data_IF_431182268863
#
_entry.id   IF_431182268863
#
_cell.length_a   1.000
_cell.length_b   1.000
_cell.length_c   1.000
_cell.angle_alpha   90.00
_cell.angle_beta   90.00
_cell.angle_gamma   90.00
#
_symmetry.space_group_name_H-M   'P 1'
#
loop_
_entity.id
_entity.type
_entity.pdbx_description
1 polymer ?
#
# COMPACT_ATOMS: atom_id res chain seq x y z
N UNK A 1 34.90 5.16 -13.38
CA UNK A 1 34.10 6.42 -12.87
C UNK A 1 33.70 6.87 -14.68
N UNK A 2 32.86 7.01 -15.58
CA UNK A 2 32.42 7.27 -16.17
C UNK A 2 31.35 8.76 -16.26
N UNK A 3 31.32 9.50 -17.21
CA UNK A 3 30.39 10.88 -17.04
C UNK A 3 29.17 10.37 -16.96
N UNK A 4 28.73 9.22 -18.14
CA UNK A 4 27.50 8.61 -18.46
C UNK A 4 27.63 7.42 -18.59
N UNK A 5 26.98 6.50 -18.15
CA UNK A 5 26.48 5.27 -19.15
C UNK A 5 25.64 4.73 -20.35
N UNK A 6 25.80 4.80 -21.39
CA UNK A 6 25.11 4.41 -22.33
C UNK A 6 25.35 3.11 -23.22
N UNK A 7 23.92 2.23 -22.47
CA UNK A 7 23.84 1.10 -22.68
C UNK A 7 22.07 0.54 -23.57
N UNK A 8 21.82 1.39 -24.31
CA UNK A 8 20.25 1.25 -25.22
C UNK A 8 20.98 0.43 -25.95
N UNK A 9 19.60 -0.61 -26.26
CA UNK A 9 19.66 -1.48 -27.23
C UNK A 9 20.78 -2.34 -26.74
N UNK A 10 22.05 -2.39 -26.14
CA UNK A 10 22.87 -2.98 -25.56
C UNK A 10 22.98 -4.24 -24.50
N UNK A 11 23.74 -5.29 -24.89
CA UNK A 11 23.95 -5.87 -23.38
C UNK A 11 25.31 -5.76 -22.71
N UNK A 12 25.13 -5.47 -21.17
CA UNK A 12 26.40 -5.95 -20.35
C UNK A 12 25.79 -6.71 -18.72
N UNK A 13 27.04 -7.77 -19.44
CA UNK A 13 26.26 -9.28 -18.56
C UNK A 13 27.72 -9.63 -18.00
N UNK A 14 27.95 -10.15 -16.94
CA UNK A 14 28.89 -11.30 -16.54
C UNK A 14 28.50 -11.78 -15.44
N UNK A 15 29.24 -12.99 -15.60
CA UNK A 15 29.17 -14.33 -14.67
C UNK A 15 29.14 -14.11 -13.08
N UNK A 16 30.08 -12.80 -13.01
CA UNK A 16 30.17 -12.75 -11.22
C UNK A 16 29.56 -11.38 -11.14
N UNK A 17 29.89 -10.08 -10.41
CA UNK A 17 29.64 -9.05 -9.85
C UNK A 17 29.64 -8.11 -11.27
N UNK A 18 28.63 -7.62 -11.27
CA UNK A 18 28.82 -6.15 -12.13
C UNK A 18 28.88 -4.58 -11.09
N UNK A 19 29.43 -3.34 -11.23
CA UNK A 19 29.64 -2.55 -10.21
C UNK A 19 29.90 -1.76 -11.41
N UNK A 20 28.38 -0.76 -11.60
CA UNK A 20 28.61 0.37 -12.41
C UNK A 20 28.76 1.76 -11.45
N UNK A 21 29.68 2.40 -11.37
CA UNK A 21 29.71 3.90 -10.98
C UNK A 21 29.92 4.58 -11.51
N UNK A 22 28.72 6.21 -12.35
CA UNK A 22 28.84 6.87 -12.79
C UNK A 22 28.34 7.76 -12.54
N UNK A 23 29.26 9.46 -12.64
CA UNK A 23 29.33 10.57 -12.08
C UNK A 23 27.30 11.41 -12.62
N UNK A 24 26.98 10.35 -13.77
CA UNK A 24 25.48 10.96 -14.54
C UNK A 24 24.64 10.02 -14.65
N UNK A 25 24.10 10.23 -15.79
CA UNK A 25 23.14 9.23 -15.91
C UNK A 25 23.20 8.14 -16.57
N UNK A 26 22.98 6.59 -16.51
CA UNK A 26 22.77 5.40 -16.63
C UNK A 26 21.41 4.79 -17.81
N UNK A 27 21.79 4.77 -18.98
CA UNK A 27 20.55 4.70 -19.82
C UNK A 27 21.07 3.25 -20.44
N UNK A 28 19.92 2.73 -19.87
CA UNK A 28 19.45 1.07 -20.10
C UNK A 28 18.11 0.99 -21.07
N UNK A 29 17.41 2.05 -21.83
CA UNK A 29 16.39 1.99 -22.72
C UNK A 29 16.56 0.94 -24.10
N UNK A 30 15.55 -0.10 -23.86
CA UNK A 30 15.67 -1.36 -25.04
C UNK A 30 17.62 -2.15 -24.49
N UNK A 31 17.66 -2.18 -23.76
CA UNK A 31 18.96 -2.71 -23.11
C UNK A 31 18.96 -3.65 -22.13
N UNK A 32 19.71 -4.37 -21.79
CA UNK A 32 20.25 -5.55 -21.00
C UNK A 32 21.20 -5.36 -19.88
N UNK A 33 21.29 -5.20 -18.65
CA UNK A 33 21.99 -5.13 -17.66
C UNK A 33 22.44 -6.84 -16.95
N UNK A 34 23.23 -7.78 -17.20
CA UNK A 34 22.79 -8.75 -16.04
C UNK A 34 23.63 -9.21 -15.37
N UNK A 35 24.27 -9.57 -13.86
CA UNK A 35 24.93 -9.91 -13.39
C UNK A 35 24.08 -11.72 -12.89
N UNK A 36 25.22 -12.52 -13.27
CA UNK A 36 24.43 -14.03 -12.30
C UNK A 36 25.36 -14.52 -10.85
N UNK A 37 25.58 -12.71 -10.48
CA UNK A 37 25.62 -12.40 -8.84
C UNK A 37 25.09 -11.28 -8.28
N UNK A 38 25.62 -10.16 -7.99
CA UNK A 38 25.53 -9.18 -7.89
C UNK A 38 25.77 -7.69 -8.87
N UNK A 39 24.79 -6.82 -8.45
CA UNK A 39 24.59 -5.91 -9.53
C UNK A 39 24.38 -4.75 -8.60
N UNK A 40 25.29 -3.41 -8.67
CA UNK A 40 25.76 -2.25 -8.07
C UNK A 40 25.47 -1.53 -8.97
N UNK A 41 24.68 -0.59 -9.19
CA UNK A 41 24.01 0.58 -9.90
C UNK A 41 24.43 2.06 -8.99
N UNK A 42 25.23 2.98 -9.37
CA UNK A 42 25.67 4.30 -8.62
C UNK A 42 25.60 5.19 -9.56
N UNK A 43 24.78 6.00 -9.75
CA UNK A 43 24.53 7.30 -10.57
C UNK A 43 23.43 8.23 -10.43
N UNK A 44 23.51 9.44 -11.31
CA UNK A 44 22.95 10.66 -11.04
C UNK A 44 20.85 10.45 -11.43
N UNK A 45 21.01 9.18 -11.69
CA UNK A 45 19.79 9.01 -12.56
C UNK A 45 19.74 7.75 -13.44
N UNK A 46 18.85 6.55 -14.05
CA UNK A 46 18.53 5.51 -14.13
C UNK A 46 17.48 5.54 -14.76
N UNK A 47 17.67 5.71 -16.62
CA UNK A 47 16.82 5.33 -17.30
C UNK A 47 16.50 3.87 -18.06
N UNK A 48 15.89 3.09 -17.43
CA UNK A 48 15.90 1.36 -17.73
C UNK A 48 14.36 1.31 -18.39
N UNK A 49 13.56 2.51 -19.27
CA UNK A 49 12.23 2.21 -20.19
C UNK A 49 12.80 1.05 -20.81
N UNK A 50 11.71 -0.14 -20.94
CA UNK A 50 11.71 -0.89 -22.11
C UNK A 50 12.61 -1.82 -21.74
N UNK A 51 14.12 -1.73 -20.77
CA UNK A 51 14.79 -2.52 -20.73
C UNK A 51 14.96 -3.14 -19.23
N UNK A 52 15.84 -3.95 -19.24
CA UNK A 52 16.13 -5.39 -18.48
C UNK A 52 17.27 -4.77 -17.15
N UNK A 53 17.16 -4.97 -16.12
CA UNK A 53 18.29 -5.37 -14.78
C UNK A 53 17.69 -6.44 -14.34
N UNK A 54 18.81 -7.46 -14.25
CA UNK A 54 18.77 -8.76 -13.80
C UNK A 54 19.93 -8.72 -12.81
N UNK A 55 19.63 -9.40 -11.41
CA UNK A 55 20.76 -10.08 -10.30
C UNK A 55 20.56 -11.04 -10.04
N UNK A 56 21.21 -12.69 -9.99
CA UNK A 56 21.00 -13.45 -9.50
C UNK A 56 21.13 -13.72 -7.94
N UNK A 57 21.32 -12.03 -7.15
CA UNK A 57 21.60 -12.37 -5.92
C UNK A 57 21.48 -10.89 -5.09
N UNK A 58 22.10 -9.78 -5.14
CA UNK A 58 21.68 -8.67 -4.65
C UNK A 58 21.37 -7.82 -5.75
N UNK A 59 20.84 -6.92 -6.34
CA UNK A 59 20.68 -5.49 -6.76
C UNK A 59 20.30 -4.34 -6.04
N UNK A 60 21.42 -3.72 -6.32
CA UNK A 60 21.63 -2.53 -5.56
C UNK A 60 21.68 -1.17 -6.38
N UNK A 61 20.48 -0.46 -5.93
CA UNK A 61 20.53 0.68 -6.66
C UNK A 61 20.76 2.24 -6.11
N UNK A 62 22.11 2.79 -5.65
CA UNK A 62 22.10 4.01 -4.93
C UNK A 62 22.01 5.18 -5.93
N UNK A 63 20.86 5.96 -6.20
CA UNK A 63 20.68 7.23 -7.21
C UNK A 63 20.35 8.38 -6.64
N UNK A 64 20.91 8.97 -7.22
CA UNK A 64 20.98 10.35 -6.58
C UNK A 64 19.79 11.90 -7.18
N UNK A 65 18.70 10.70 -7.73
CA UNK A 65 18.27 11.65 -8.42
C UNK A 65 16.74 10.02 -8.96
N UNK A 66 16.30 10.39 -10.66
CA UNK A 66 15.31 9.63 -10.65
C UNK A 66 15.25 7.86 -11.28
N UNK A 67 14.46 7.18 -11.14
CA UNK A 67 14.69 6.03 -11.86
C UNK A 67 13.11 5.40 -12.55
N UNK A 68 13.69 5.58 -14.06
CA UNK A 68 12.61 5.43 -14.91
C UNK A 68 12.98 3.81 -15.03
N UNK A 69 11.19 3.28 -14.56
CA UNK A 69 11.53 2.11 -14.82
C UNK A 69 10.11 1.36 -16.01
N UNK A 70 9.09 2.47 -16.78
CA UNK A 70 8.31 2.27 -17.59
C UNK A 70 8.59 1.07 -18.49
N UNK A 71 7.47 0.58 -18.14
CA UNK A 71 7.57 -0.71 -19.39
C UNK A 71 9.05 -1.88 -19.24
N UNK A 72 9.99 -1.07 -18.25
CA UNK A 72 11.05 -1.93 -17.85
C UNK A 72 10.88 -2.72 -16.92
N UNK A 73 12.31 -3.43 -16.85
CA UNK A 73 11.71 -4.80 -15.94
C UNK A 73 13.12 -4.41 -14.95
N UNK A 74 13.15 -4.51 -13.45
CA UNK A 74 14.18 -5.18 -12.46
C UNK A 74 14.22 -6.26 -11.88
N UNK A 75 14.80 -7.33 -11.82
CA UNK A 75 14.63 -8.68 -11.54
C UNK A 75 15.21 -8.78 -10.69
N UNK A 76 15.51 -9.70 -9.54
CA UNK A 76 16.59 -10.35 -8.72
C UNK A 76 16.09 -11.23 -8.24
N UNK A 77 16.66 -12.57 -7.80
CA UNK A 77 16.17 -13.65 -7.37
C UNK A 77 16.45 -13.94 -5.66
N UNK A 78 16.97 -12.66 -4.64
CA UNK A 78 17.09 -12.75 -3.35
C UNK A 78 16.73 -10.98 -3.40
N UNK A 79 17.66 -10.07 -3.56
CA UNK A 79 17.31 -8.52 -2.35
C UNK A 79 17.50 -7.44 -3.94
N UNK A 80 16.39 -6.71 -3.85
CA UNK A 80 16.72 -5.86 -4.43
C UNK A 80 16.49 -4.32 -3.42
N UNK A 81 17.82 -3.62 -3.14
CA UNK A 81 18.59 -2.22 -2.34
C UNK A 81 18.17 -1.09 -2.80
N UNK A 82 17.09 -0.16 -2.60
CA UNK A 82 17.26 0.84 -3.63
C UNK A 82 16.89 1.96 -2.45
N UNK A 83 18.09 2.93 -3.31
CA UNK A 83 18.03 4.56 -2.77
C UNK A 83 17.96 5.46 -3.70
N UNK A 84 16.74 6.45 -3.64
CA UNK A 84 16.71 6.85 -4.97
C UNK A 84 15.97 8.57 -4.44
N UNK A 85 15.66 9.13 -5.34
CA UNK A 85 15.48 10.58 -5.87
C UNK A 85 14.00 10.17 -6.79
N UNK A 86 13.03 9.67 -6.69
CA UNK A 86 12.31 9.25 -7.48
C UNK A 86 11.82 8.22 -8.64
N UNK A 87 11.10 7.65 -8.23
CA UNK A 87 10.35 6.15 -8.96
C UNK A 87 9.08 6.54 -9.76
N UNK A 88 9.70 5.80 -11.22
CA UNK A 88 8.51 5.31 -12.11
C UNK A 88 8.61 4.03 -12.51
N UNK A 89 7.35 3.65 -11.76
CA UNK A 89 7.34 2.23 -12.35
C UNK A 89 5.98 2.04 -13.23
N UNK A 90 5.07 3.17 -13.82
CA UNK A 90 3.91 3.13 -14.95
C UNK A 90 4.63 1.86 -15.96
N UNK A 91 3.61 0.79 -16.03
CA UNK A 91 3.47 -0.44 -17.25
C UNK A 91 5.07 -1.16 -16.56
N UNK A 92 5.72 -0.65 -15.89
CA UNK A 92 7.13 -1.48 -15.26
C UNK A 92 7.18 -2.72 -14.38
N UNK A 93 8.07 -3.40 -14.35
CA UNK A 93 8.19 -4.17 -13.61
C UNK A 93 9.11 -4.23 -12.19
N UNK A 94 8.82 -4.49 -11.20
CA UNK A 94 10.02 -4.87 -10.19
C UNK A 94 10.10 -5.78 -9.42
N UNK A 95 10.15 -7.02 -9.22
CA UNK A 95 9.98 -8.18 -8.94
C UNK A 95 11.42 -8.63 -8.01
N UNK A 96 11.10 -9.09 -6.74
CA UNK A 96 12.51 -9.82 -6.00
C UNK A 96 11.95 -10.67 -4.71
N UNK A 97 13.01 -11.52 -4.09
CA UNK A 97 12.50 -12.31 -2.80
C UNK A 97 12.30 -10.78 -1.93
N UNK A 98 13.33 -10.20 -1.81
CA UNK A 98 12.84 -9.19 -0.83
C UNK A 98 13.45 -7.74 -1.45
N UNK A 99 12.44 -6.92 -1.13
CA UNK A 99 12.13 -5.36 -2.20
C UNK A 99 12.60 -4.55 -1.05
N UNK A 100 13.40 -3.70 -0.68
CA UNK A 100 13.39 -2.13 0.39
C UNK A 100 13.63 -1.20 -0.93
N UNK A 101 12.34 -0.27 -0.83
CA UNK A 101 12.76 1.41 -1.71
C UNK A 101 12.94 2.36 -0.72
N UNK A 102 14.04 3.09 -0.58
CA UNK A 102 14.00 4.23 0.01
C UNK A 102 13.66 5.50 -1.00
N UNK A 103 12.74 6.05 -1.18
CA UNK A 103 12.68 6.84 -1.83
C UNK A 103 12.95 8.69 -1.59
N UNK A 104 13.50 8.71 -0.71
CA UNK A 104 13.99 10.09 0.01
C UNK A 104 13.05 11.03 -0.07
N UNK A 105 11.33 10.45 0.32
CA UNK A 105 10.53 11.90 0.46
C UNK A 105 10.12 11.97 -1.01
N UNK A 106 10.40 11.29 -2.37
CA UNK A 106 10.43 11.82 -3.42
C UNK A 106 8.69 11.23 -3.88
N UNK A 107 7.67 11.29 -5.23
CA UNK A 107 6.91 10.41 -5.80
C UNK A 107 7.65 9.29 -6.02
N UNK A 108 6.65 8.62 -5.83
CA UNK A 108 6.90 6.44 -6.77
C UNK A 108 5.23 6.66 -7.51
N UNK A 109 5.59 6.29 -8.64
CA UNK A 109 4.17 6.14 -9.90
C UNK A 109 4.43 4.39 -9.69
N UNK A 110 2.83 4.17 -10.08
CA UNK A 110 2.76 2.58 -10.16
C UNK A 110 1.20 2.30 -11.17
N UNK A 111 0.95 2.75 -12.11
CA UNK A 111 -0.17 3.01 -12.73
C UNK A 111 0.46 1.74 -13.97
N UNK A 112 -0.57 0.71 -13.63
CA UNK A 112 -0.40 -0.34 -14.47
C UNK A 112 1.08 -1.22 -14.29
N UNK A 113 1.50 -1.20 -13.52
CA UNK A 113 3.05 -1.33 -12.94
C UNK A 113 3.04 -2.49 -11.96
N UNK A 114 3.96 -3.02 -11.39
CA UNK A 114 3.89 -4.35 -10.80
C UNK A 114 5.43 -4.08 -9.95
N UNK A 115 4.88 -3.98 -8.68
CA UNK A 115 5.79 -4.16 -7.62
C UNK A 115 5.82 -5.50 -6.59
N UNK A 116 6.18 -6.63 -6.85
CA UNK A 116 6.19 -8.04 -6.29
C UNK A 116 7.11 -7.96 -5.48
N UNK A 117 7.25 -8.31 -4.06
CA UNK A 117 8.28 -8.89 -3.46
C UNK A 117 7.54 -10.45 -2.88
N UNK A 118 8.64 -11.65 -3.19
CA UNK A 118 8.38 -13.08 -2.93
C UNK A 118 8.06 -13.40 -1.55
N UNK A 119 8.74 -12.45 -0.66
CA UNK A 119 8.61 -12.22 1.16
C UNK A 119 8.41 -11.33 1.48
N UNK A 120 9.45 -10.04 1.67
CA UNK A 120 9.03 -8.66 2.00
C UNK A 120 9.55 -7.40 1.15
N UNK A 121 8.12 -6.82 0.98
CA UNK A 121 8.34 -5.32 0.42
C UNK A 121 7.76 -4.10 1.23
N UNK A 122 9.15 -3.16 1.37
CA UNK A 122 9.27 -2.23 2.42
C UNK A 122 9.21 -0.95 1.14
N UNK A 123 8.35 -0.11 1.44
CA UNK A 123 8.85 1.06 0.63
C UNK A 123 8.64 2.40 1.71
N UNK A 124 9.51 3.27 1.41
CA UNK A 124 9.69 4.68 2.16
C UNK A 124 9.42 5.68 1.24
N UNK A 125 8.55 6.40 1.38
CA UNK A 125 8.52 7.85 -0.51
C UNK A 125 8.13 8.45 0.33
N UNK A 126 7.48 10.09 -0.44
CA UNK A 126 6.84 11.15 0.02
C UNK A 126 5.38 10.66 -0.35
N UNK A 127 5.34 11.25 -1.77
CA UNK A 127 4.01 10.80 -2.38
C UNK A 127 4.25 9.12 -3.13
N UNK A 128 3.30 8.39 -2.73
CA UNK A 128 3.11 6.98 -3.21
C UNK A 128 1.58 6.99 -4.06
N UNK A 129 1.76 7.23 -5.58
CA UNK A 129 0.48 6.69 -6.37
C UNK A 129 0.34 5.03 -6.78
N UNK A 130 -0.42 4.60 -7.05
CA UNK A 130 -0.55 3.17 -6.81
C UNK A 130 -1.81 3.62 -8.15
N UNK A 131 -1.77 4.25 -9.00
CA UNK A 131 -2.81 4.03 -10.17
C UNK A 131 -3.43 3.19 -10.73
N UNK A 132 -4.35 3.12 -11.30
CA UNK A 132 -5.55 2.06 -11.90
C UNK A 132 -4.31 1.00 -12.68
N UNK A 133 -4.63 -0.68 -12.23
CA UNK A 133 -4.08 -1.28 -12.54
C UNK A 133 -2.79 -1.77 -11.89
N UNK A 134 -2.57 -0.56 -10.91
CA UNK A 134 -1.30 -0.76 -9.95
C UNK A 134 -1.07 -1.74 -9.13
N UNK A 135 -0.11 -2.61 -9.39
CA UNK A 135 0.09 -3.34 -7.84
C UNK A 135 1.42 -3.41 -7.16
N UNK A 136 0.68 -3.23 -5.98
CA UNK A 136 2.25 -3.71 -4.90
C UNK A 136 1.50 -5.13 -4.06
N UNK A 137 2.47 -5.66 -3.69
CA UNK A 137 2.22 -7.50 -3.45
C UNK A 137 3.23 -8.05 -3.00
N UNK A 138 2.74 -8.66 -1.86
CA UNK A 138 3.85 -9.31 -1.07
C UNK A 138 3.39 -10.98 -0.59
N UNK A 139 4.25 -12.04 -0.88
CA UNK A 139 3.44 -13.50 0.41
C UNK A 139 4.59 -13.67 1.82
N UNK A 140 4.34 -12.80 2.45
CA UNK A 140 4.58 -12.07 3.69
C UNK A 140 4.55 -10.76 4.02
N UNK A 141 4.67 -9.72 4.55
CA UNK A 141 5.16 -8.57 5.09
C UNK A 141 4.67 -7.07 4.00
N UNK A 142 3.88 -6.29 4.10
CA UNK A 142 4.00 -5.27 3.12
C UNK A 142 3.95 -4.23 3.94
N UNK A 143 5.06 -3.50 3.66
CA UNK A 143 5.00 -1.93 4.24
C UNK A 143 5.73 -0.94 3.68
N UNK A 144 4.37 0.01 4.05
CA UNK A 144 4.30 1.54 3.52
C UNK A 144 4.24 2.48 4.34
N UNK A 145 5.68 3.30 4.48
CA UNK A 145 5.82 4.49 4.81
C UNK A 145 6.15 5.88 4.34
N UNK A 146 4.76 6.49 3.93
CA UNK A 146 4.32 7.82 3.37
C UNK A 146 3.79 8.85 3.92
N UNK A 147 3.86 10.31 2.89
CA UNK A 147 3.41 11.57 3.49
C UNK A 147 1.92 11.65 2.88
N UNK A 148 1.78 10.89 1.73
CA UNK A 148 0.45 11.02 0.88
C UNK A 148 0.50 9.68 -0.14
N UNK A 149 -0.56 8.65 -0.08
CA UNK A 149 -0.83 7.99 -0.27
C UNK A 149 -2.09 8.52 -1.41
N UNK A 150 -2.29 7.49 -2.67
CA UNK A 150 -3.27 7.13 -3.29
C UNK A 150 -3.08 6.60 -4.17
N UNK A 151 -4.51 5.24 -3.70
CA UNK A 151 -4.79 3.72 -4.07
C UNK A 151 -6.05 3.66 -4.87
N UNK A 152 -5.48 3.97 -6.22
CA UNK A 152 -6.48 3.51 -7.61
C UNK A 152 -6.45 1.92 -8.15
N UNK A 153 -5.46 1.01 -7.72
CA UNK A 153 -4.64 -0.37 -7.96
C UNK A 153 -5.20 -1.38 -6.88
N UNK A 154 -4.24 -2.23 -6.44
CA UNK A 154 -4.19 -3.57 -5.79
C UNK A 154 -3.17 -2.92 -4.44
N UNK A 155 -2.69 -3.05 -3.28
CA UNK A 155 -2.37 -2.98 -2.35
C UNK A 155 -2.51 -4.48 -1.83
N UNK A 156 -1.64 -5.74 -1.84
CA UNK A 156 -1.60 -6.70 -1.21
C UNK A 156 -0.83 -7.57 -0.32
N UNK A 157 -0.87 -8.02 1.09
CA UNK A 157 0.13 -9.03 1.68
C UNK A 157 -0.42 -10.03 2.67
N UNK A 158 0.00 -11.04 2.39
CA UNK A 158 -0.49 -12.16 2.36
C UNK A 158 -0.37 -12.42 4.30
N UNK A 159 0.58 -12.22 4.64
CA UNK A 159 0.96 -12.12 6.83
C UNK A 159 0.70 -10.34 6.71
N UNK A 160 1.08 -9.54 6.70
CA UNK A 160 0.75 -8.17 7.70
C UNK A 160 1.10 -7.10 6.16
N UNK A 161 -0.25 -6.06 6.00
CA UNK A 161 -0.12 -5.46 5.24
C UNK A 161 0.01 -3.74 6.42
N UNK A 162 1.16 -3.10 6.34
CA UNK A 162 1.65 -1.97 7.46
C UNK A 162 1.18 -0.79 6.94
N UNK A 163 0.28 -0.08 7.04
CA UNK A 163 0.34 1.31 6.24
C UNK A 163 0.80 2.71 7.37
N UNK A 164 1.74 3.17 7.04
CA UNK A 164 2.11 4.04 7.85
C UNK A 164 2.15 5.78 7.15
N UNK A 165 0.93 6.81 7.03
CA UNK A 165 0.69 7.67 6.27
C UNK A 165 0.73 9.28 7.14
N UNK A 166 1.74 9.90 6.75
CA UNK A 166 1.76 11.05 7.75
C UNK A 166 0.75 12.20 7.22
N UNK A 167 0.04 11.59 5.99
CA UNK A 167 -0.38 13.04 5.43
C UNK A 167 -1.74 12.12 5.19
N UNK A 168 -2.23 12.71 3.74
CA UNK A 168 -3.49 12.55 3.69
C UNK A 168 -3.49 10.77 3.20
N UNK A 169 -4.60 9.71 3.17
CA UNK A 169 -4.55 8.91 2.50
C UNK A 169 -6.10 8.79 1.72
N UNK A 170 -5.96 8.46 0.26
CA UNK A 170 -7.38 8.35 -0.70
C UNK A 170 -7.33 6.95 -1.47
N UNK A 171 -8.22 6.31 -1.02
CA UNK A 171 -8.73 4.98 -1.32
C UNK A 171 -9.93 5.39 -2.77
N UNK A 172 -9.35 5.27 -4.31
CA UNK A 172 -10.67 5.87 -4.88
C UNK A 172 -10.58 4.38 -5.77
N UNK A 173 -11.52 3.78 -5.53
CA UNK A 173 -11.79 2.27 -6.51
C UNK A 173 -10.68 1.02 -6.20
N UNK A 174 -9.79 1.21 -5.11
CA UNK A 174 -8.42 0.62 -4.87
C UNK A 174 -8.46 -0.52 -3.87
N UNK A 175 -7.88 -1.49 -3.73
CA UNK A 175 -8.06 -2.63 -3.06
C UNK A 175 -7.04 -2.83 -2.18
N UNK A 176 -7.18 -1.96 -0.52
CA UNK A 176 -6.22 -3.13 0.23
C UNK A 176 -6.75 -4.15 0.94
N UNK A 177 -5.89 -5.26 0.56
CA UNK A 177 -6.03 -6.36 1.03
C UNK A 177 -4.79 -7.35 2.01
N UNK A 178 -5.21 -8.00 3.09
CA UNK A 178 -4.59 -9.18 3.30
C UNK A 178 -4.56 -10.32 3.77
N UNK A 179 -3.79 -11.52 3.66
CA UNK A 179 -4.85 -12.84 4.28
C UNK A 179 -4.66 -12.74 6.04
N UNK A 180 -3.47 -12.22 6.51
CA UNK A 180 -3.30 -11.73 7.92
C UNK A 180 -4.25 -10.11 7.90
N UNK A 181 -3.30 -9.77 8.78
CA UNK A 181 -3.86 -8.46 9.55
C UNK A 181 -3.32 -7.19 8.51
N UNK A 182 -3.97 -6.07 8.83
CA UNK A 182 -4.14 -4.59 8.19
C UNK A 182 -3.73 -3.72 9.34
N UNK A 183 -2.79 -3.01 9.63
CA UNK A 183 -2.54 -2.13 10.84
C UNK A 183 -2.32 -1.05 9.84
N UNK A 184 -3.32 0.36 9.36
CA UNK A 184 -3.49 0.99 9.01
C UNK A 184 -3.39 2.83 9.70
N UNK A 185 -2.74 3.40 10.16
CA UNK A 185 -2.11 4.89 10.63
C UNK A 185 -1.77 5.86 9.54
N UNK A 186 -3.00 6.39 9.69
CA UNK A 186 -3.22 8.19 8.84
C UNK A 186 -3.42 9.35 9.32
N UNK A 187 -2.83 10.69 8.84
CA UNK A 187 -3.62 11.44 9.14
C UNK A 187 -4.73 11.61 9.39
N UNK A 188 -5.57 11.31 7.66
CA UNK A 188 -7.09 11.36 7.37
C UNK A 188 -6.83 9.93 6.16
N UNK A 189 -8.16 9.65 6.03
CA UNK A 189 -8.49 8.91 5.50
C UNK A 189 -9.91 9.12 4.61
N UNK A 190 -10.17 9.05 3.45
CA UNK A 190 -10.54 9.77 2.46
C UNK A 190 -11.40 8.20 1.11
N UNK A 191 -12.17 7.76 1.29
CA UNK A 191 -12.66 6.83 0.59
C UNK A 191 -13.64 6.21 -0.29
N UNK A 192 -13.50 6.20 -2.00
CA UNK A 192 -14.92 6.30 -2.03
C UNK A 192 -15.94 5.04 -1.91
N UNK A 193 -17.20 5.16 -2.66
CA UNK A 193 -18.20 3.79 -2.63
C UNK A 193 -17.32 2.69 -3.30
N UNK A 194 -16.88 2.57 -4.23
CA UNK A 194 -15.57 1.30 -4.88
C UNK A 194 -14.39 0.88 -4.30
N UNK A 195 -14.18 1.75 -3.21
CA UNK A 195 -12.57 1.38 -2.35
C UNK A 195 -13.34 0.10 -2.00
N UNK A 196 -12.12 -0.99 -1.00
CA UNK A 196 -12.28 -2.19 -0.46
C UNK A 196 -11.20 -2.09 0.05
N UNK A 197 -11.27 -2.29 1.58
CA UNK A 197 -10.25 -3.01 2.76
C UNK A 197 -10.47 -4.02 3.12
N UNK A 198 -10.06 -5.17 3.10
CA UNK A 198 -10.36 -6.56 3.49
C UNK A 198 -9.27 -7.65 4.01
N UNK A 199 -9.45 -7.90 4.77
CA UNK A 199 -8.39 -8.79 5.76
C UNK A 199 -9.45 -10.45 6.26
N UNK A 200 -8.37 -11.78 5.78
CA UNK A 200 -9.10 -12.88 5.75
C UNK A 200 -9.08 -13.01 4.18
N UNK A 201 -8.81 -12.53 3.02
CA UNK A 201 -9.18 -12.67 2.01
C UNK A 201 -7.91 -13.99 1.48
N UNK A 202 -8.34 -15.06 0.93
CA UNK A 202 -7.92 -15.91 0.56
C UNK A 202 -7.18 -15.66 -0.87
N UNK A 203 -6.49 -16.62 -1.62
CA UNK A 203 -5.96 -16.85 -3.00
C UNK A 203 -7.12 -16.43 -4.15
N UNK A 204 -8.63 -16.76 -3.92
CA UNK A 204 -9.46 -17.14 -4.34
C UNK A 204 -10.21 -15.96 -4.54
N UNK A 205 -9.89 -14.66 -3.38
CA UNK A 205 -10.41 -13.18 -3.64
C UNK A 205 -11.35 -13.69 -2.35
N UNK A 206 -11.29 -15.28 -1.50
CA UNK A 206 -12.83 -15.10 -1.02
C UNK A 206 -12.61 -14.74 0.52
N UNK A 207 -13.74 -14.18 1.20
CA UNK A 207 -13.23 -14.26 2.50
C UNK A 207 -13.04 -15.78 3.59
N UNK A 208 -11.59 -16.10 3.95
CA UNK A 208 -11.98 -16.86 5.07
C UNK A 208 -12.03 -16.64 6.50
N UNK A 209 -13.04 -17.42 6.64
CA UNK A 209 -13.41 -17.09 8.09
C UNK A 209 -12.65 -17.99 9.47
N UNK A 210 -11.89 -18.76 9.34
CA UNK A 210 -10.89 -19.09 9.52
C UNK A 210 -9.61 -18.62 10.07
N UNK A 211 -9.30 -17.43 8.76
CA UNK A 211 -7.94 -16.84 8.98
C UNK A 211 -8.07 -15.78 10.39
N UNK A 212 -9.27 -15.60 11.45
CA UNK A 212 -8.60 -14.89 12.77
C UNK A 212 -7.88 -13.70 12.22
N UNK A 213 -7.87 -12.63 11.11
CA UNK A 213 -7.67 -11.86 10.85
C UNK A 213 -8.06 -10.35 11.49
N UNK A 214 -7.19 -9.54 11.61
CA UNK A 214 -8.09 -8.33 12.14
C UNK A 214 -7.79 -6.99 10.97
N UNK A 215 -8.73 -5.91 10.83
CA UNK A 215 -8.30 -4.81 10.44
C UNK A 215 -8.36 -3.18 11.11
N UNK A 216 -7.29 -2.97 11.42
CA UNK A 216 -6.96 -2.02 12.21
C UNK A 216 -6.58 -0.40 11.76
N UNK A 217 -7.66 0.25 11.61
CA UNK A 217 -7.62 1.35 11.20
C UNK A 217 -7.59 2.69 12.21
N UNK A 218 -6.55 3.83 12.17
CA UNK A 218 -6.34 4.52 13.03
C UNK A 218 -6.12 5.76 12.36
N UNK A 219 -6.79 6.75 12.51
CA UNK A 219 -6.72 8.79 11.79
C UNK A 219 -6.61 9.53 12.83
N UNK A 220 -5.43 10.43 12.80
CA UNK A 220 -5.34 11.80 13.33
C UNK A 220 -6.68 12.40 13.41
N UNK A 221 -6.93 12.82 12.04
CA UNK A 221 -8.46 13.61 11.88
C UNK A 221 -9.20 12.54 11.96
N UNK A 222 -10.34 13.08 10.47
CA UNK A 222 -11.34 12.33 9.61
C UNK A 222 -11.23 11.06 9.48
N UNK A 223 -11.63 9.94 9.91
CA UNK A 223 -11.89 8.51 8.80
C UNK A 223 -13.00 8.75 8.09
N UNK A 224 -12.71 8.83 6.73
CA UNK A 224 -14.14 8.79 5.92
C UNK A 224 -13.81 7.27 4.87
N UNK A 225 -14.69 6.44 5.01
CA UNK A 225 -14.83 5.16 4.06
C UNK A 225 -15.68 4.54 3.80
N UNK A 226 -16.35 5.76 2.61
CA UNK A 226 -18.13 5.39 1.99
C UNK A 226 -17.97 3.87 0.93
N UNK A 227 -16.80 2.76 1.03
CA UNK A 227 -16.05 1.23 0.32
C UNK A 227 -17.09 0.18 1.44
N UNK A 228 -15.91 -0.54 1.24
CA UNK A 228 -16.20 -2.33 2.08
C UNK A 228 -15.08 -2.74 2.33
N UNK A 229 -15.26 -2.43 4.25
CA UNK A 229 -14.33 -3.02 5.18
C UNK A 229 -14.98 -4.66 5.47
N UNK A 230 -14.47 -5.44 5.71
CA UNK A 230 -14.25 -6.68 5.22
C UNK A 230 -12.68 -7.29 6.71
N UNK A 231 -13.26 -8.31 7.82
CA UNK A 231 -12.39 -8.73 8.42
C UNK A 231 -12.88 -10.16 8.83
N UNK A 232 -12.15 -11.15 8.79
CA UNK A 232 -12.52 -12.34 9.15
C UNK A 232 -12.74 -12.67 10.99
N UNK A 233 -12.08 -11.40 11.70
CA UNK A 233 -12.21 -11.54 13.19
C UNK A 233 -13.16 -10.06 13.45
N UNK A 234 -11.50 -9.04 13.68
CA UNK A 234 -12.01 -7.75 13.92
C UNK A 234 -12.07 -6.44 12.86
N UNK A 235 -12.62 -5.60 12.82
CA UNK A 235 -12.44 -4.24 12.53
C UNK A 235 -12.46 -3.33 13.18
N UNK A 236 -11.45 -2.62 14.01
CA UNK A 236 -11.36 -1.66 14.59
C UNK A 236 -11.14 -0.64 13.98
N UNK A 237 -11.77 0.81 14.65
CA UNK A 237 -11.81 2.36 13.28
C UNK A 237 -12.07 3.05 15.29
N UNK A 238 -10.37 4.09 14.79
CA UNK A 238 -10.38 4.91 15.63
C UNK A 238 -9.96 5.97 14.45
N UNK A 239 -10.96 7.22 14.91
CA UNK A 239 -10.90 8.67 14.07
C UNK A 239 -11.18 9.79 15.20
N UNK A 240 -11.09 11.04 15.14
CA UNK A 240 -11.61 12.22 15.39
C UNK A 240 -12.88 12.43 15.05
N UNK A 241 -13.36 12.50 13.59
CA UNK A 241 -14.87 11.42 13.57
C UNK A 241 -14.82 10.03 12.41
N UNK A 242 -15.67 9.38 12.94
CA UNK A 242 -15.65 8.18 11.92
C UNK A 242 -17.12 8.22 10.90
N UNK A 243 -16.64 8.10 9.52
CA UNK A 243 -17.99 8.58 8.83
C UNK A 243 -17.71 6.85 7.71
N UNK A 244 -18.87 5.86 8.02
CA UNK A 244 -18.73 4.97 7.05
C UNK A 244 -20.58 4.95 6.58
N UNK A 245 -20.57 6.20 5.99
CA UNK A 245 -21.94 6.28 4.98
C UNK A 245 -22.13 5.97 3.71
N UNK A 246 -22.70 5.41 3.48
CA UNK A 246 -23.07 3.95 2.34
C UNK A 246 -22.50 3.34 2.25
N UNK A 247 -21.62 2.91 2.86
CA UNK A 247 -20.90 1.79 3.20
C UNK A 247 -20.95 0.80 3.73
N UNK A 248 -20.15 -0.46 3.65
CA UNK A 248 -20.40 -1.67 4.07
C UNK A 248 -19.26 -2.27 5.06
N UNK A 249 -19.48 -2.39 6.01
CA UNK A 249 -18.68 -2.91 7.49
C UNK A 249 -19.16 -4.60 7.62
N UNK A 250 -18.31 -5.89 7.47
CA UNK A 250 -18.81 -6.46 8.27
C UNK A 250 -17.35 -7.48 8.83
N UNK A 251 -17.48 -7.98 10.14
CA UNK A 251 -16.51 -9.18 10.82
C UNK A 251 -16.99 -9.65 12.17
N UNK A 252 -16.33 -10.44 12.52
CA UNK A 252 -17.34 -11.04 13.99
C UNK A 252 -17.35 -10.07 14.96
N UNK A 253 -16.35 -9.43 14.98
CA UNK A 253 -16.48 -7.82 15.94
C UNK A 253 -16.09 -6.99 15.17
N UNK A 254 -16.85 -5.39 15.52
CA UNK A 254 -16.83 -3.89 14.70
C UNK A 254 -17.15 -3.51 16.28
N UNK A 255 -15.80 -2.65 16.18
CA UNK A 255 -15.61 -1.76 17.07
C UNK A 255 -15.06 0.02 16.53
N UNK A 256 -15.76 0.55 17.09
CA UNK A 256 -15.82 2.08 16.23
C UNK A 256 -15.47 3.16 17.41
N UNK A 257 -14.49 3.74 17.35
CA UNK A 257 -14.50 4.77 18.20
C UNK A 257 -13.99 6.46 17.63
N UNK A 258 -14.90 7.46 17.63
CA UNK A 258 -15.07 8.44 17.26
C UNK A 258 -14.27 9.57 18.64
N UNK A 259 -13.45 9.77 18.23
CA UNK A 259 -12.75 10.69 19.42
C UNK A 259 -13.07 12.17 20.03
N UNK A 260 -13.68 12.99 19.15
CA UNK A 260 -13.91 14.18 18.82
C UNK A 260 -15.36 14.55 17.71
N UNK A 261 -15.32 13.90 16.83
CA UNK A 261 -17.09 13.85 16.52
C UNK A 261 -17.73 13.16 16.67
N UNK A 262 -18.61 12.77 15.13
CA UNK A 262 -19.73 11.86 15.42
C UNK A 262 -19.36 10.57 14.74
N UNK A 263 -20.39 9.67 14.81
CA UNK A 263 -19.86 8.19 14.18
C UNK A 263 -21.07 8.29 12.92
N UNK A 264 -20.85 8.51 12.00
CA UNK A 264 -21.98 8.40 10.91
C UNK A 264 -22.20 7.35 9.97
N UNK A 265 -23.21 6.24 9.79
CA UNK A 265 -23.83 5.20 9.24
C UNK A 265 -25.01 5.57 8.41
N UNK A 266 -25.20 6.79 8.33
CA UNK A 266 -26.28 7.38 7.28
C UNK A 266 -26.23 6.33 6.13
N UNK A 267 -27.26 5.67 5.75
CA UNK A 267 -27.43 4.53 4.54
C UNK A 267 -26.39 3.61 4.39
N UNK A 268 -25.51 3.13 5.70
CA UNK A 268 -24.67 2.58 5.38
C UNK A 268 -24.93 1.26 6.23
N UNK A 269 -24.21 0.12 6.34
CA UNK A 269 -24.34 -0.95 6.96
C UNK A 269 -23.25 -1.64 7.52
N UNK A 270 -23.37 -1.80 9.05
CA UNK A 270 -22.66 -2.57 9.79
C UNK A 270 -23.52 -4.20 10.47
N UNK A 271 -22.70 -4.82 10.10
CA UNK A 271 -23.03 -6.31 10.15
C UNK A 271 -22.00 -6.96 11.59
N UNK A 272 -22.00 -7.31 12.39
CA UNK A 272 -21.03 -8.28 12.98
C UNK A 272 -22.18 -9.22 14.15
N UNK A 273 -21.06 -10.16 14.89
CA UNK A 273 -21.73 -10.71 16.16
C UNK A 273 -21.70 -9.64 17.31
N UNK A 274 -20.52 -8.84 17.49
CA UNK A 274 -20.63 -7.91 18.04
C UNK A 274 -20.82 -6.89 17.60
N UNK A 275 -20.65 -5.32 17.99
CA UNK A 275 -20.83 -4.14 17.95
C UNK A 275 -20.40 -3.32 18.67
N UNK A 276 -19.85 -2.01 18.93
CA UNK A 276 -19.66 -1.47 20.06
C UNK A 276 -19.07 -0.25 19.28
N UNK A 277 -20.07 0.94 19.53
CA UNK A 277 -19.79 2.22 19.40
C UNK A 277 -19.47 3.00 20.58
N UNK A 278 -18.05 3.75 20.13
CA UNK A 278 -18.07 4.62 21.34
C UNK A 278 -17.72 6.05 20.79
N UNK A 279 -18.41 7.04 21.64
CA UNK A 279 -18.07 8.53 20.92
C UNK A 279 -18.91 9.60 22.02
N UNK A 280 -18.88 9.54 23.23
CA UNK A 280 -18.80 10.07 24.46
C UNK A 280 -18.16 11.53 25.13
N UNK A 281 -16.76 11.84 24.28
CA UNK A 281 -15.91 13.11 24.52
C UNK A 281 -16.83 14.20 24.88
N UNK A 282 -17.45 14.15 23.65
CA UNK A 282 -17.80 15.92 23.37
C UNK A 282 -19.48 15.59 22.87
N UNK A 283 -20.34 15.19 23.27
CA UNK A 283 -21.94 15.17 23.02
C UNK A 283 -22.09 14.47 21.39
N UNK A 284 -20.69 13.54 21.65
CA UNK A 284 -21.07 13.34 20.20
C UNK A 284 -22.42 11.96 19.70
N UNK A 285 -22.46 12.44 18.41
CA UNK A 285 -23.78 11.41 18.35
C UNK A 285 -23.70 10.20 17.50
N UNK A 286 -24.73 8.86 17.42
CA UNK A 286 -24.52 8.48 16.32
C UNK A 286 -25.41 8.56 15.17
N UNK A 287 -25.10 9.06 13.97
CA UNK A 287 -26.25 9.43 12.64
C UNK A 287 -26.46 8.13 11.74
N UNK A 288 -27.53 7.38 11.96
CA UNK A 288 -27.94 6.09 10.96
C UNK A 288 -29.11 6.15 10.56
N UNK A 289 -29.61 7.60 10.13
CA UNK A 289 -31.13 7.50 8.81
C UNK A 289 -30.54 6.39 7.85
N UNK A 290 -31.34 5.65 7.53
CA UNK A 290 -31.82 4.95 6.48
C UNK A 290 -30.52 4.01 6.70
N UNK A 291 -29.63 3.66 7.85
CA UNK A 291 -28.77 2.99 7.73
C UNK A 291 -28.96 1.41 8.35
N UNK A 292 -28.45 0.68 8.63
CA UNK A 292 -28.26 -1.06 8.87
C UNK A 292 -27.67 -1.14 10.16
N UNK A 293 -27.53 -1.44 11.26
CA UNK A 293 -26.42 -2.32 12.63
C UNK A 293 -27.71 -3.52 13.33
N UNK A 294 -26.80 -4.43 12.88
CA UNK A 294 -27.05 -5.90 12.37
C UNK A 294 -26.16 -6.62 13.34
N UNK A 295 -26.34 -6.89 14.44
CA UNK A 295 -25.87 -7.15 15.65
C UNK A 295 -26.67 -8.42 16.66
N UNK A 296 -25.72 -9.01 17.45
CA UNK A 296 -26.09 -10.36 18.07
C UNK A 296 -25.93 -9.56 19.61
N UNK A 297 -24.85 -8.75 19.72
CA UNK A 297 -24.34 -8.01 20.89
C UNK A 297 -24.54 -6.52 20.31
N UNK A 298 -24.79 -5.52 20.70
CA UNK A 298 -24.82 -3.98 20.30
C UNK A 298 -24.72 -2.93 21.75
N UNK A 299 -23.47 -2.82 21.43
CA UNK A 299 -23.14 -1.54 23.44
C UNK A 299 -22.89 -0.23 21.93
N UNK A 300 -23.99 0.63 22.75
CA UNK A 300 -23.73 1.72 22.03
C UNK A 300 -23.07 2.74 23.61
N UNK A 301 -21.83 3.72 23.20
CA UNK A 301 -21.62 4.58 23.94
C UNK A 301 -21.86 5.95 23.95
N UNK A 302 -22.77 6.27 23.48
CA UNK A 302 -23.06 7.69 22.91
C UNK A 302 -23.47 8.94 23.72
N UNK A 303 -22.99 10.30 23.68
CA UNK A 303 -22.74 11.17 24.38
C UNK A 303 -23.48 11.81 24.45
N UNK A 304 -24.75 11.89 22.73
CA UNK A 304 -25.97 12.56 23.05
C UNK A 304 -26.98 12.51 22.55
N UNK A 305 -27.25 12.17 20.93
CA UNK A 305 -28.00 11.78 20.40
C UNK A 305 -27.94 10.68 19.30
N UNK A 306 -28.88 9.76 19.10
CA UNK A 306 -29.28 8.87 18.33
C UNK A 306 -30.11 9.10 17.09
N UNK A 307 -29.70 9.40 16.17
CA UNK A 307 -30.45 10.23 14.91
C UNK A 307 -30.42 9.18 13.79
#
# INVERSE_FOLDING_TARGET
NSQSIDNQGGKINALNNISIISSGNILNQAGQIASSSELYLQGLGLNNSGGDLEAEQLLKLNLSGHLNNQKGKIVTNNNLDSSLFGLDNDQGEISAKNITIQNNDQALSNGSGTIYADQSLKIQTGSLNNAVNGTLSSHENLQIDSQQLVNQGYIRADQQLKINNTGVMTQQGGVLSAYGNIDLVSQRLVSDEKSVIAVGINAQGEQDQNAQADLNIKTEQALEHHGKLLASRNIDLDGANVDLSQGTAAAQNINITARDGDINNQSGVLQADSIQLNAVQNQQSLINQSGQILAKKLNLNIGKDIN
#
